data_IF_075769604797
#
_entry.id   IF_075769604797
#
_cell.length_a   1.000
_cell.length_b   1.000
_cell.length_c   1.000
_cell.angle_alpha   90.00
_cell.angle_beta   90.00
_cell.angle_gamma   90.00
#
_symmetry.space_group_name_H-M   'P 1'
#
loop_
_entity.id
_entity.type
_entity.pdbx_description
1 polymer ?
#
# COMPACT_ATOMS: atom_id res chain seq x y z
N UNK A 1 -32.69 18.90 -22.95
CA UNK A 1 -33.92 18.83 -23.47
C UNK A 1 -35.04 18.77 -22.19
N UNK A 2 -36.11 19.47 -22.29
CA UNK A 2 -35.79 20.88 -22.76
C UNK A 2 -34.81 22.09 -22.43
N UNK A 3 -34.98 23.20 -23.62
CA UNK A 3 -36.74 23.67 -23.77
C UNK A 3 -36.37 23.41 -25.87
N UNK A 4 -35.31 22.41 -26.40
CA UNK A 4 -35.33 22.08 -27.61
C UNK A 4 -36.57 20.82 -27.16
N UNK A 5 -37.21 20.18 -28.69
CA UNK A 5 -38.13 18.98 -28.87
C UNK A 5 -37.42 17.65 -29.09
N UNK A 6 -36.17 17.91 -29.30
CA UNK A 6 -35.90 16.33 -29.83
C UNK A 6 -33.95 16.79 -29.47
N UNK A 7 -33.00 15.40 -29.18
CA UNK A 7 -31.76 15.41 -29.41
C UNK A 7 -31.68 13.93 -30.68
N UNK A 8 -30.33 14.84 -31.37
CA UNK A 8 -29.80 13.65 -32.33
C UNK A 8 -28.52 13.23 -32.08
N UNK A 9 -28.02 11.88 -31.90
CA UNK A 9 -26.97 11.44 -31.19
C UNK A 9 -25.85 11.46 -32.79
N UNK A 10 -24.73 10.91 -31.96
CA UNK A 10 -24.05 10.59 -33.20
C UNK A 10 -24.07 9.11 -34.20
N UNK A 11 -24.84 8.81 -33.44
CA UNK A 11 -25.56 8.00 -34.60
C UNK A 11 -26.91 8.06 -35.60
N UNK A 12 -27.19 9.44 -35.24
CA UNK A 12 -28.34 9.15 -35.78
C UNK A 12 -29.46 9.15 -34.92
N UNK A 13 -29.91 8.68 -33.99
CA UNK A 13 -31.08 8.29 -33.07
C UNK A 13 -31.13 9.48 -32.83
N UNK A 14 -32.76 9.50 -32.65
CA UNK A 14 -33.47 11.09 -32.44
C UNK A 14 -33.86 10.26 -30.58
N UNK A 15 -33.52 11.54 -29.72
CA UNK A 15 -33.85 10.99 -28.21
C UNK A 15 -35.30 12.28 -28.49
N UNK A 16 -35.97 12.18 -27.44
CA UNK A 16 -37.05 12.92 -26.62
C UNK A 16 -37.75 12.47 -25.73
N UNK A 17 -38.04 13.56 -25.04
CA UNK A 17 -38.50 13.40 -23.50
C UNK A 17 -40.25 13.68 -23.40
N UNK A 18 -40.98 12.86 -22.79
CA UNK A 18 -41.89 12.95 -23.00
C UNK A 18 -42.80 12.14 -21.87
N UNK A 19 -43.98 12.67 -21.13
CA UNK A 19 -44.49 12.10 -19.77
C UNK A 19 -43.83 12.11 -19.25
N UNK A 20 -42.28 12.63 -18.36
CA UNK A 20 -41.55 11.83 -17.80
C UNK A 20 -40.48 10.53 -17.87
N UNK A 21 -40.46 10.55 -19.30
CA UNK A 21 -39.84 8.97 -19.78
C UNK A 21 -39.21 9.60 -21.06
N UNK A 22 -37.88 9.11 -21.68
CA UNK A 22 -37.03 9.21 -22.24
C UNK A 22 -37.31 8.09 -23.19
N UNK A 23 -37.43 8.57 -24.80
CA UNK A 23 -37.80 7.64 -25.88
C UNK A 23 -36.21 7.98 -27.10
N UNK A 24 -35.98 6.60 -27.36
CA UNK A 24 -35.27 6.36 -28.44
C UNK A 24 -35.76 6.17 -29.80
N UNK A 25 -35.53 7.32 -30.88
CA UNK A 25 -35.97 6.34 -32.21
C UNK A 25 -37.63 6.69 -31.89
N UNK A 26 -38.55 7.26 -30.98
CA UNK A 26 -39.93 6.73 -30.68
C UNK A 26 -40.32 5.61 -29.73
N UNK A 27 -39.44 4.89 -29.09
CA UNK A 27 -39.71 3.73 -28.56
C UNK A 27 -39.10 3.95 -27.10
N UNK A 28 -39.76 3.94 -25.67
CA UNK A 28 -39.48 3.90 -24.82
C UNK A 28 -38.03 3.41 -24.71
N UNK A 29 -36.93 4.15 -24.36
CA UNK A 29 -35.62 4.13 -24.01
C UNK A 29 -35.26 3.51 -21.89
N UNK A 30 -35.65 2.25 -22.29
CA UNK A 30 -35.45 1.53 -20.72
C UNK A 30 -37.27 2.07 -20.15
N UNK A 31 -36.99 1.41 -18.61
CA UNK A 31 -37.73 2.10 -17.68
C UNK A 31 -37.71 3.10 -16.56
N UNK A 32 -37.62 4.62 -17.79
CA UNK A 32 -36.96 5.97 -17.17
C UNK A 32 -38.59 6.11 -16.81
N UNK A 33 -38.83 7.16 -15.94
CA UNK A 33 -39.78 7.83 -15.22
C UNK A 33 -39.11 9.10 -14.63
N UNK A 34 -39.65 10.21 -13.99
CA UNK A 34 -39.41 11.27 -13.67
C UNK A 34 -38.71 12.28 -14.03
N UNK A 35 -38.73 12.12 -15.46
CA UNK A 35 -37.36 12.74 -15.94
C UNK A 35 -37.55 13.87 -16.76
N UNK A 36 -36.75 14.75 -16.29
CA UNK A 36 -37.09 16.43 -15.92
C UNK A 36 -35.62 17.04 -16.98
N UNK A 37 -34.57 16.44 -17.72
CA UNK A 37 -33.51 16.81 -18.55
C UNK A 37 -33.04 15.36 -20.00
N UNK A 38 -33.14 15.85 -20.42
CA UNK A 38 -32.07 14.88 -21.23
C UNK A 38 -31.07 15.93 -21.89
N UNK A 39 -29.78 14.99 -21.51
CA UNK A 39 -28.76 15.66 -22.22
C UNK A 39 -27.66 14.88 -23.68
N UNK A 40 -27.43 15.47 -24.25
CA UNK A 40 -26.30 15.06 -24.91
C UNK A 40 -24.86 15.73 -25.06
N UNK A 41 -23.85 15.01 -24.24
CA UNK A 41 -22.93 15.67 -23.98
C UNK A 41 -21.61 14.63 -23.82
N UNK A 42 -20.40 14.93 -24.73
CA UNK A 42 -19.32 14.09 -24.81
C UNK A 42 -19.90 13.09 -25.96
N UNK A 43 -20.35 12.81 -26.34
CA UNK A 43 -20.73 12.05 -27.66
C UNK A 43 -21.95 11.17 -26.92
N UNK A 44 -22.38 11.04 -25.89
CA UNK A 44 -23.22 10.06 -25.03
C UNK A 44 -24.89 10.98 -24.68
N UNK A 45 -25.50 10.46 -24.69
CA UNK A 45 -26.80 10.57 -23.94
C UNK A 45 -27.00 10.41 -22.10
N UNK A 46 -27.29 11.38 -21.67
CA UNK A 46 -27.57 10.99 -20.52
C UNK A 46 -28.96 11.93 -19.99
N UNK A 47 -29.55 11.30 -18.92
CA UNK A 47 -30.70 11.92 -18.33
C UNK A 47 -30.79 12.15 -16.92
N UNK A 48 -31.91 13.44 -16.43
CA UNK A 48 -31.66 13.71 -14.77
C UNK A 48 -33.14 13.34 -14.53
N UNK A 49 -33.19 12.93 -13.21
CA UNK A 49 -35.00 12.66 -12.77
C UNK A 49 -34.96 13.81 -11.87
N UNK A 50 -36.19 14.08 -11.29
CA UNK A 50 -36.71 14.94 -10.62
C UNK A 50 -35.67 15.56 -9.20
N UNK A 51 -35.18 14.40 -8.71
CA UNK A 51 -34.19 14.18 -7.56
C UNK A 51 -32.66 14.62 -8.07
N UNK A 52 -32.75 15.16 -9.25
CA UNK A 52 -31.23 15.70 -9.14
C UNK A 52 -30.36 14.64 -9.71
N UNK A 53 -30.44 13.47 -10.04
CA UNK A 53 -29.45 12.20 -9.81
C UNK A 53 -29.53 12.28 -11.94
N UNK A 54 -27.98 11.84 -12.19
CA UNK A 54 -28.25 11.90 -13.52
C UNK A 54 -28.09 9.92 -13.79
N UNK A 55 -28.46 9.91 -14.60
CA UNK A 55 -27.83 8.63 -15.96
C UNK A 55 -27.48 8.35 -16.80
N UNK A 56 -26.91 7.68 -17.46
CA UNK A 56 -26.00 7.82 -18.51
C UNK A 56 -26.31 6.38 -19.78
N UNK A 57 -26.71 6.40 -20.62
CA UNK A 57 -27.30 5.41 -21.75
C UNK A 57 -25.72 4.35 -22.23
N UNK A 58 -25.80 3.27 -21.86
CA UNK A 58 -24.94 2.47 -22.41
C UNK A 58 -25.31 2.16 -23.67
N UNK A 59 -26.19 2.41 -24.11
CA UNK A 59 -26.52 1.31 -25.74
C UNK A 59 -28.12 0.43 -24.97
N UNK A 60 -27.39 -0.12 -23.96
CA UNK A 60 -28.75 -0.88 -23.78
C UNK A 60 -29.96 -0.85 -22.17
N UNK A 61 -29.03 0.15 -21.55
CA UNK A 61 -29.73 0.48 -20.39
C UNK A 61 -29.58 1.94 -20.07
N UNK A 62 -29.95 2.09 -18.72
CA UNK A 62 -29.13 3.18 -17.94
C UNK A 62 -28.41 3.29 -16.62
N UNK A 63 -27.36 3.76 -16.49
CA UNK A 63 -26.24 3.50 -15.49
C UNK A 63 -26.26 4.67 -14.65
N UNK A 64 -26.00 4.63 -13.39
CA UNK A 64 -26.02 5.88 -12.65
C UNK A 64 -25.32 6.96 -12.67
N UNK A 65 -24.78 7.93 -12.75
CA UNK A 65 -23.42 8.91 -13.03
C UNK A 65 -23.93 10.42 -12.19
N UNK A 66 -22.19 10.92 -12.00
CA UNK A 66 -22.77 12.38 -11.82
C UNK A 66 -23.08 12.86 -12.92
N UNK A 67 -23.99 14.36 -12.83
CA UNK A 67 -23.96 14.97 -13.88
C UNK A 67 -22.53 15.16 -14.29
N UNK A 68 -23.01 15.30 -16.13
CA UNK A 68 -21.59 14.70 -17.00
C UNK A 68 -21.56 16.28 -17.15
N UNK A 69 -21.22 17.24 -17.15
CA UNK A 69 -21.08 18.54 -16.88
C UNK A 69 -20.15 18.78 -16.27
N UNK A 70 -19.73 18.01 -14.89
CA UNK A 70 -18.89 18.52 -13.74
C UNK A 70 -17.77 18.13 -13.85
N UNK A 71 -17.44 17.20 -14.92
CA UNK A 71 -16.21 16.43 -15.40
C UNK A 71 -15.79 15.46 -14.78
N UNK A 72 -14.81 14.71 -14.80
CA UNK A 72 -14.73 13.25 -14.11
C UNK A 72 -13.67 13.28 -12.79
N UNK A 73 -13.45 12.87 -12.59
CA UNK A 73 -12.10 12.51 -11.27
C UNK A 73 -11.29 13.60 -11.01
N UNK A 74 -10.84 14.56 -9.96
CA UNK A 74 -10.15 16.16 -10.26
C UNK A 74 -8.69 15.73 -10.54
N UNK A 75 -8.30 16.34 -11.02
CA UNK A 75 -6.67 16.66 -11.36
C UNK A 75 -5.93 16.13 -9.14
N UNK A 76 -4.93 15.84 -9.20
CA UNK A 76 -4.12 15.32 -8.22
C UNK A 76 -3.55 16.81 -7.86
N UNK A 77 -3.90 17.09 -5.91
CA UNK A 77 -3.34 18.35 -5.71
C UNK A 77 -5.06 18.96 -5.39
N UNK A 78 -5.98 18.57 -6.27
CA UNK A 78 -7.17 20.18 -6.38
C UNK A 78 -7.54 19.85 -4.81
N UNK A 79 -7.99 21.22 -4.51
CA UNK A 79 -7.99 21.72 -2.85
C UNK A 79 -9.21 22.52 -3.00
N UNK A 80 -10.10 22.64 -1.87
CA UNK A 80 -11.28 23.55 -1.81
C UNK A 80 -10.72 24.30 -0.82
N UNK A 81 -11.00 25.40 -0.45
CA UNK A 81 -12.34 26.33 -1.01
C UNK A 81 -11.89 26.89 -2.37
N UNK A 82 -10.43 26.83 -3.02
CA UNK A 82 -9.72 27.30 -4.26
C UNK A 82 -10.86 26.65 -5.66
N UNK A 83 -11.36 25.14 -5.52
CA UNK A 83 -12.21 24.79 -6.47
C UNK A 83 -13.29 24.24 -5.82
N UNK A 84 -14.47 25.02 -6.52
CA UNK A 84 -15.74 25.14 -5.78
C UNK A 84 -15.94 23.57 -5.32
N UNK A 85 -15.81 22.08 -5.80
CA UNK A 85 -15.99 20.97 -5.41
C UNK A 85 -14.89 20.14 -5.87
N UNK A 86 -14.55 18.93 -5.16
CA UNK A 86 -13.38 17.63 -5.60
C UNK A 86 -14.36 16.33 -6.17
N UNK A 87 -14.30 16.20 -6.93
CA UNK A 87 -14.55 14.67 -7.68
C UNK A 87 -13.40 13.17 -7.30
N UNK A 88 -13.98 12.06 -6.71
CA UNK A 88 -12.67 11.40 -6.24
C UNK A 88 -12.67 10.32 -7.27
N UNK A 89 -12.27 9.15 -7.51
CA UNK A 89 -11.99 8.04 -7.84
C UNK A 89 -13.24 7.53 -8.20
N UNK A 90 -14.17 7.29 -7.02
CA UNK A 90 -15.41 6.76 -7.27
C UNK A 90 -16.65 7.39 -7.98
N UNK A 91 -16.28 8.57 -7.92
CA UNK A 91 -17.64 10.12 -8.33
C UNK A 91 -17.98 10.61 -7.32
N UNK A 92 -17.81 10.56 -5.85
CA UNK A 92 -18.26 11.05 -4.87
C UNK A 92 -17.99 12.80 -5.04
N UNK A 93 -18.97 13.70 -4.88
CA UNK A 93 -18.02 15.04 -5.24
C UNK A 93 -17.81 15.22 -3.61
N UNK A 94 -17.20 16.04 -3.28
CA UNK A 94 -16.68 16.58 -1.91
C UNK A 94 -16.86 18.30 -2.11
N UNK A 95 -17.65 18.71 -1.09
CA UNK A 95 -17.36 19.97 -0.69
C UNK A 95 -17.21 21.05 0.78
N UNK A 96 -16.99 22.08 0.57
CA UNK A 96 -16.17 22.79 2.31
C UNK A 96 -17.15 23.90 2.24
N UNK A 97 -18.41 23.65 3.30
CA UNK A 97 -18.77 24.64 3.52
C UNK A 97 -19.17 25.53 4.88
N UNK A 98 -18.46 26.63 5.36
CA UNK A 98 -19.02 27.05 6.68
C UNK A 98 -17.86 25.90 7.93
N UNK A 99 -16.62 25.68 6.83
CA UNK A 99 -15.60 24.64 7.53
C UNK A 99 -16.46 23.18 7.78
N UNK A 100 -17.18 22.88 7.25
CA UNK A 100 -17.82 21.94 7.16
C UNK A 100 -17.51 20.37 5.75
N UNK A 101 -16.68 19.36 6.24
CA UNK A 101 -16.66 18.59 4.86
C UNK A 101 -17.78 18.08 4.92
N UNK A 102 -18.31 17.98 3.37
CA UNK A 102 -19.58 17.07 2.92
C UNK A 102 -19.34 16.33 1.81
N UNK A 103 -19.14 14.84 1.44
CA UNK A 103 -19.57 14.12 0.58
C UNK A 103 -20.98 13.82 -0.22
N UNK A 104 -20.97 13.89 -1.07
CA UNK A 104 -22.89 13.89 -1.89
C UNK A 104 -23.69 14.51 -1.61
N UNK A 105 -23.56 15.90 -0.92
CA UNK A 105 -24.19 16.65 -0.50
C UNK A 105 -24.56 16.05 1.36
N UNK A 106 -24.40 14.79 2.17
CA UNK A 106 -24.12 14.72 3.12
C UNK A 106 -22.94 15.34 3.83
N UNK A 107 -23.10 15.39 5.14
CA UNK A 107 -21.74 15.75 6.24
C UNK A 107 -20.89 14.50 6.82
N UNK A 108 -19.63 14.76 6.57
CA UNK A 108 -18.87 13.69 6.58
C UNK A 108 -17.86 13.59 7.92
N UNK A 109 -19.06 12.81 8.52
CA UNK A 109 -18.29 12.84 10.16
C UNK A 109 -18.78 13.94 11.00
N UNK A 110 -17.83 14.55 12.38
CA UNK A 110 -17.88 15.74 12.72
C UNK A 110 -16.68 16.25 12.30
N UNK A 111 -16.45 17.31 11.44
CA UNK A 111 -15.92 17.98 11.15
C UNK A 111 -16.27 19.29 11.40
N UNK A 112 -15.47 20.61 11.59
CA UNK A 112 -15.52 21.83 12.10
C UNK A 112 -14.44 22.21 11.89
N UNK A 113 -14.33 23.93 11.79
CA UNK A 113 -13.63 24.82 11.60
C UNK A 113 -12.24 23.96 10.46
N UNK A 114 -12.79 23.16 9.43
CA UNK A 114 -11.82 23.02 8.38
C UNK A 114 -11.40 24.35 7.16
N UNK A 115 -10.24 24.29 6.97
CA UNK A 115 -9.58 25.06 6.34
C UNK A 115 -9.18 24.80 4.63
N UNK A 116 -9.21 23.58 4.53
CA UNK A 116 -8.52 22.99 3.78
C UNK A 116 -9.16 21.67 3.40
N UNK A 117 -9.78 21.22 2.33
CA UNK A 117 -9.62 20.01 2.08
C UNK A 117 -8.97 19.63 0.12
N UNK A 118 -8.19 18.32 0.37
CA UNK A 118 -7.49 17.94 -0.56
C UNK A 118 -7.59 16.57 -1.33
N UNK A 119 -7.71 16.44 -2.46
CA UNK A 119 -7.61 15.41 -2.86
C UNK A 119 -6.23 15.20 -3.54
N UNK A 120 -5.66 14.01 -3.07
CA UNK A 120 -3.87 13.94 -3.27
C UNK A 120 -3.64 12.80 -2.96
N UNK A 121 -2.74 11.78 -3.88
CA UNK A 121 -2.63 10.63 -4.03
C UNK A 121 -3.42 9.37 -4.11
N UNK A 122 -5.08 10.10 -4.75
CA UNK A 122 -5.79 9.15 -4.21
C UNK A 122 -6.52 8.91 -3.27
N UNK A 123 -6.59 9.94 -2.33
CA UNK A 123 -7.43 9.89 -0.91
C UNK A 123 -8.02 11.16 -0.32
N UNK A 124 -8.42 11.58 -0.57
CA UNK A 124 -9.13 12.78 0.38
C UNK A 124 -8.81 13.15 1.87
N UNK A 125 -8.36 14.55 1.88
CA UNK A 125 -7.46 14.63 3.36
C UNK A 125 -8.24 15.91 3.68
N UNK A 126 -7.89 16.71 4.70
CA UNK A 126 -8.61 17.83 4.96
C UNK A 126 -7.45 18.65 5.80
N UNK A 127 -7.34 19.74 6.68
CA UNK A 127 -6.39 20.35 7.37
C UNK A 127 -7.51 21.18 8.42
N UNK A 128 -7.67 21.41 9.44
CA UNK A 128 -8.39 21.94 10.34
C UNK A 128 -7.65 23.93 10.09
N UNK A 129 -8.23 24.94 10.78
CA UNK A 129 -7.14 25.71 11.25
C UNK A 129 -6.19 25.89 11.91
N UNK A 130 -5.93 25.23 12.93
CA UNK A 130 -4.65 24.79 13.81
C UNK A 130 -3.74 24.12 12.66
N UNK A 131 -4.16 23.66 11.54
CA UNK A 131 -3.22 23.31 10.74
C UNK A 131 -2.65 21.68 10.93
N UNK A 132 -3.61 21.31 11.48
CA UNK A 132 -3.59 19.44 11.69
C UNK A 132 -4.02 19.08 10.40
N UNK A 133 -3.54 18.04 9.90
CA UNK A 133 -3.67 17.22 8.98
C UNK A 133 -4.45 15.82 9.07
N UNK A 134 -5.75 15.82 8.54
CA UNK A 134 -7.11 14.38 8.54
C UNK A 134 -6.75 13.50 7.16
N UNK A 135 -6.75 12.56 7.14
CA UNK A 135 -7.42 11.55 5.85
C UNK A 135 -8.65 10.69 5.85
N UNK A 136 -9.10 10.20 4.76
CA UNK A 136 -10.61 9.80 4.93
C UNK A 136 -10.38 8.48 4.94
N UNK A 137 -10.65 7.71 5.93
CA UNK A 137 -10.46 6.31 5.15
C UNK A 137 -11.75 5.67 6.10
N UNK A 138 -11.73 4.18 5.85
CA UNK A 138 -12.81 3.56 6.42
C UNK A 138 -12.74 2.62 7.71
N UNK A 139 -12.96 4.11 9.04
CA UNK A 139 -12.66 3.90 10.55
C UNK A 139 -14.19 4.73 10.86
N UNK A 140 -14.60 4.03 11.95
CA UNK A 140 -16.02 4.61 12.18
C UNK A 140 -15.76 6.05 12.17
N UNK A 141 -14.75 7.14 12.90
CA UNK A 141 -14.54 8.53 12.55
C UNK A 141 -13.97 9.09 11.33
N UNK A 142 -14.21 7.73 10.35
CA UNK A 142 -13.79 8.45 9.33
C UNK A 142 -12.02 9.37 8.85
N UNK A 143 -11.63 9.97 10.08
CA UNK A 143 -10.65 10.79 9.98
C UNK A 143 -9.62 10.94 10.58
N UNK A 144 -8.35 10.08 10.09
CA UNK A 144 -7.21 9.74 11.35
C UNK A 144 -6.13 10.76 11.11
N UNK A 145 -5.57 11.38 12.27
CA UNK A 145 -4.49 12.24 12.09
C UNK A 145 -3.22 12.43 11.28
N UNK A 146 -2.94 12.67 10.87
CA UNK A 146 -1.50 12.54 10.38
C UNK A 146 -0.88 14.12 9.65
N UNK A 147 0.52 14.20 8.74
CA UNK A 147 1.19 15.23 8.31
C UNK A 147 0.56 15.57 7.26
N UNK A 148 0.96 16.47 6.43
CA UNK A 148 0.42 17.18 5.38
C UNK A 148 0.99 16.30 4.00
N UNK A 149 0.16 15.45 3.57
CA UNK A 149 1.02 14.29 2.01
C UNK A 149 1.47 15.01 1.48
N UNK A 150 1.53 16.52 1.11
CA UNK A 150 2.53 16.90 -0.04
C UNK A 150 3.54 17.08 -0.01
N UNK A 151 3.99 17.11 1.60
CA UNK A 151 5.73 17.29 2.39
C UNK A 151 6.21 16.19 1.61
N UNK A 152 7.06 16.48 0.70
CA UNK A 152 8.09 15.62 -0.08
C UNK A 152 9.35 15.30 1.03
N UNK A 153 9.85 14.04 1.01
CA UNK A 153 10.89 13.75 1.84
C UNK A 153 11.51 12.57 1.38
N UNK A 154 13.06 13.18 1.14
CA UNK A 154 14.01 12.29 0.37
C UNK A 154 14.74 11.40 1.32
N UNK A 155 14.66 9.95 1.17
CA UNK A 155 15.29 9.24 2.31
C UNK A 155 16.89 9.51 1.76
N UNK A 156 18.09 8.82 3.14
CA UNK A 156 19.21 9.09 2.84
C UNK A 156 20.06 8.10 1.53
N UNK A 157 20.47 8.69 0.81
CA UNK A 157 21.34 7.64 -0.11
C UNK A 157 21.96 6.81 0.61
N UNK A 158 22.28 5.37 -0.29
CA UNK A 158 23.05 4.31 -0.01
C UNK A 158 22.68 3.40 0.03
N UNK A 159 21.13 2.70 0.44
CA UNK A 159 20.57 1.62 0.71
C UNK A 159 19.69 1.35 -0.27
N UNK A 160 18.93 2.16 -1.57
CA UNK A 160 17.94 1.93 -2.53
C UNK A 160 18.19 0.70 -3.09
N UNK A 161 18.94 0.50 -3.66
CA UNK A 161 18.79 -1.26 -4.26
C UNK A 161 19.25 -2.25 -3.40
N UNK A 162 18.21 -3.31 -3.03
CA UNK A 162 18.17 -4.23 -2.23
C UNK A 162 17.64 -5.68 -3.07
N UNK A 163 18.11 -6.78 -2.22
CA UNK A 163 17.89 -7.50 -3.08
C UNK A 163 16.85 -8.84 -1.40
N UNK A 164 16.17 -9.34 -1.95
CA UNK A 164 15.78 -10.52 -0.61
C UNK A 164 16.61 -12.02 -1.24
N UNK A 165 17.09 -13.21 0.28
CA UNK A 165 17.34 -14.00 -0.30
C UNK A 165 17.23 -15.26 1.02
N UNK A 166 17.90 -16.30 1.04
CA UNK A 166 17.82 -17.10 2.39
C UNK A 166 18.79 -17.13 3.24
N UNK A 167 19.20 -17.34 4.11
CA UNK A 167 20.47 -17.85 4.92
C UNK A 167 20.78 -19.42 4.62
N UNK A 168 20.21 -20.08 4.04
CA UNK A 168 20.46 -21.58 3.82
C UNK A 168 21.10 -21.78 2.31
N UNK A 169 21.14 -20.75 1.78
CA UNK A 169 21.71 -20.43 0.61
C UNK A 169 23.13 -21.75 0.50
N UNK A 170 23.77 -22.21 -0.58
CA UNK A 170 24.84 -22.82 -1.08
C UNK A 170 26.10 -22.02 -1.23
N UNK A 171 25.58 -20.15 -1.17
CA UNK A 171 26.76 -19.54 -1.49
C UNK A 171 27.19 -19.35 0.02
N UNK A 172 29.07 -19.12 0.04
CA UNK A 172 29.68 -18.87 1.25
C UNK A 172 29.07 -17.08 1.11
N UNK A 173 29.23 -16.28 2.46
CA UNK A 173 28.87 -14.80 2.90
C UNK A 173 29.49 -14.28 1.65
N UNK A 174 31.06 -14.40 1.51
CA UNK A 174 31.93 -13.76 0.66
C UNK A 174 30.91 -13.77 -0.92
N UNK A 175 30.92 -15.09 -1.12
CA UNK A 175 30.32 -15.26 -2.69
C UNK A 175 28.86 -14.18 -2.43
N UNK A 176 28.22 -14.33 -1.99
CA UNK A 176 26.98 -13.55 -1.89
C UNK A 176 27.04 -12.07 -2.00
N UNK A 177 27.73 -11.52 -1.29
CA UNK A 177 28.53 -9.97 -1.32
C UNK A 177 28.64 -9.75 -2.48
N UNK A 178 29.66 -10.78 -3.10
CA UNK A 178 30.32 -10.46 -4.62
C UNK A 178 29.56 -10.52 -5.40
N UNK A 179 28.34 -11.19 -5.22
CA UNK A 179 27.09 -11.64 -6.59
C UNK A 179 25.98 -9.98 -6.09
N UNK A 180 25.99 -9.80 -4.97
CA UNK A 180 25.32 -8.58 -5.00
C UNK A 180 26.09 -7.41 -5.47
N UNK A 181 27.26 -7.03 -4.67
CA UNK A 181 27.60 -6.18 -5.66
C UNK A 181 28.12 -6.10 -6.95
N UNK A 182 28.42 -7.19 -7.67
CA UNK A 182 28.14 -7.59 -9.18
C UNK A 182 26.94 -6.81 -9.90
N UNK A 183 25.72 -7.03 -8.80
CA UNK A 183 24.61 -6.49 -9.21
C UNK A 183 23.80 -4.84 -9.06
N UNK A 184 25.29 -4.13 -8.30
CA UNK A 184 24.45 -2.69 -8.28
C UNK A 184 23.87 -2.83 -6.89
N UNK A 185 23.76 -3.87 -5.88
CA UNK A 185 23.02 -4.07 -4.54
C UNK A 185 23.75 -3.12 -3.83
N UNK A 186 22.88 -3.13 -2.51
CA UNK A 186 23.60 -1.98 -1.35
C UNK A 186 23.59 -2.98 -0.05
N UNK A 187 22.55 -3.57 -0.15
CA UNK A 187 21.49 -4.07 0.69
C UNK A 187 20.74 -5.32 0.65
N UNK A 188 20.67 -6.36 1.73
CA UNK A 188 20.12 -7.18 1.51
C UNK A 188 19.11 -7.59 2.72
N UNK A 189 17.90 -8.09 2.62
CA UNK A 189 17.04 -8.83 3.32
C UNK A 189 17.28 -10.20 3.56
N UNK A 190 17.42 -10.80 4.43
CA UNK A 190 17.61 -12.17 5.26
C UNK A 190 16.48 -12.38 6.82
N UNK A 191 15.77 -13.62 6.74
CA UNK A 191 14.82 -14.19 7.60
C UNK A 191 15.83 -15.20 8.37
N UNK A 192 15.27 -15.06 9.80
CA UNK A 192 15.92 -16.18 10.43
C UNK A 192 14.89 -16.00 12.11
N UNK A 193 15.24 -16.86 12.46
CA UNK A 193 14.35 -17.33 13.65
C UNK A 193 15.45 -17.40 14.89
N UNK A 194 15.31 -17.26 16.29
CA UNK A 194 16.73 -18.06 17.23
C UNK A 194 17.14 -19.24 17.61
N UNK A 195 16.76 -19.79 16.17
CA UNK A 195 17.28 -21.48 16.01
C UNK A 195 19.11 -21.52 15.41
N UNK A 196 19.84 -22.31 16.35
CA UNK A 196 21.13 -21.43 16.00
C UNK A 196 21.76 -21.96 14.70
N UNK A 197 20.99 -23.24 13.75
CA UNK A 197 21.59 -23.25 12.67
C UNK A 197 21.03 -21.91 11.82
N UNK A 198 19.94 -21.16 11.70
CA UNK A 198 19.67 -20.15 10.70
C UNK A 198 20.51 -18.85 11.25
N UNK A 199 20.77 -18.89 12.66
CA UNK A 199 21.30 -17.88 13.51
C UNK A 199 22.64 -17.59 13.26
N UNK A 200 23.28 -18.90 13.28
CA UNK A 200 24.86 -18.85 13.26
C UNK A 200 25.20 -18.34 11.38
N UNK A 201 24.17 -18.42 10.44
CA UNK A 201 24.52 -18.55 8.97
C UNK A 201 24.11 -16.86 8.85
N UNK A 202 23.20 -15.98 9.40
CA UNK A 202 23.01 -14.94 9.38
C UNK A 202 23.73 -14.31 10.20
N UNK A 203 24.73 -14.76 11.52
CA UNK A 203 25.93 -14.53 11.64
C UNK A 203 27.00 -13.98 10.83
N UNK A 204 27.21 -15.32 10.01
CA UNK A 204 28.07 -15.18 8.96
C UNK A 204 27.91 -14.07 7.53
N UNK A 205 27.24 -14.32 7.13
CA UNK A 205 26.58 -12.66 6.70
C UNK A 205 26.56 -11.39 6.64
N UNK A 206 26.34 -11.19 8.46
CA UNK A 206 26.33 -9.51 9.07
C UNK A 206 28.08 -9.46 9.19
N UNK A 207 28.79 -10.54 9.58
CA UNK A 207 29.99 -10.40 9.39
C UNK A 207 30.80 -9.89 7.83
N UNK A 208 30.30 -10.70 7.07
CA UNK A 208 30.72 -10.50 5.51
C UNK A 208 30.11 -8.94 4.69
N UNK A 209 28.91 -8.86 5.21
CA UNK A 209 28.22 -7.35 4.86
C UNK A 209 28.79 -6.22 5.65
N UNK A 210 29.18 -6.48 7.15
CA UNK A 210 29.87 -5.17 7.68
C UNK A 210 31.20 -4.82 7.51
N UNK A 211 32.01 -5.99 7.19
CA UNK A 211 33.64 -6.03 6.71
C UNK A 211 33.17 -5.10 4.90
N UNK A 212 32.25 -5.86 4.08
CA UNK A 212 31.82 -5.43 2.77
C UNK A 212 31.38 -3.48 2.73
N UNK A 213 31.25 -3.19 3.59
CA UNK A 213 29.90 -1.68 4.02
C UNK A 213 29.20 -1.84 3.33
N UNK A 214 28.13 -3.21 3.01
CA UNK A 214 26.85 -3.03 2.70
C UNK A 214 25.87 -3.51 4.07
N UNK A 215 24.68 -2.95 3.75
CA UNK A 215 23.35 -3.30 5.24
C UNK A 215 23.10 -4.57 4.60
N UNK A 216 22.40 -5.20 6.08
CA UNK A 216 22.04 -6.42 5.87
C UNK A 216 20.91 -6.02 6.64
N UNK A 217 19.66 -6.32 6.29
CA UNK A 217 17.98 -6.21 6.79
C UNK A 217 17.65 -7.29 7.49
N UNK A 218 17.55 -7.43 8.68
CA UNK A 218 17.23 -8.95 9.11
C UNK A 218 15.89 -9.27 9.71
N UNK A 219 14.87 -9.87 8.80
CA UNK A 219 13.55 -10.23 9.23
C UNK A 219 13.75 -11.18 10.32
N UNK A 220 13.10 -11.09 11.53
CA UNK A 220 13.04 -12.03 12.54
C UNK A 220 11.63 -12.93 12.01
N UNK A 221 11.87 -13.67 11.91
CA UNK A 221 10.98 -14.66 11.36
C UNK A 221 10.26 -15.64 12.67
N UNK A 222 9.32 -14.71 13.42
CA UNK A 222 8.51 -15.26 14.46
C UNK A 222 6.90 -15.06 14.33
N UNK A 223 6.21 -15.94 14.05
CA UNK A 223 4.98 -16.09 13.29
C UNK A 223 3.91 -15.75 14.89
N UNK A 224 2.42 -15.83 14.56
CA UNK A 224 1.42 -15.98 16.19
C UNK A 224 1.77 -17.57 16.03
N UNK A 225 2.52 -18.86 16.38
CA UNK A 225 2.18 -19.97 16.09
C UNK A 225 3.22 -20.08 17.25
N UNK A 226 3.35 -21.18 18.02
CA UNK A 226 3.98 -21.96 19.02
C UNK A 226 4.53 -23.03 18.13
N UNK A 227 5.54 -23.65 18.67
CA UNK A 227 6.95 -24.63 17.82
C UNK A 227 6.02 -26.30 17.23
N UNK A 228 4.71 -26.12 17.99
CA UNK A 228 3.39 -27.25 17.91
C UNK A 228 2.83 -26.81 16.69
N UNK A 229 2.87 -25.81 16.12
CA UNK A 229 1.61 -25.13 15.58
C UNK A 229 0.84 -24.42 15.87
N UNK A 230 0.17 -24.41 17.46
CA UNK A 230 -0.54 -23.32 18.26
C UNK A 230 -0.94 -22.33 17.83
N UNK A 231 -1.45 -21.55 17.70
CA UNK A 231 -2.10 -20.36 18.47
C UNK A 231 -0.98 -20.10 19.47
N UNK A 232 -0.37 -18.91 19.61
CA UNK A 232 0.25 -18.47 21.19
C UNK A 232 -0.63 -18.08 21.72
N UNK A 233 -0.88 -18.49 23.20
CA UNK A 233 -2.26 -18.48 24.25
C UNK A 233 -2.36 -16.72 24.67
N UNK A 234 -3.21 -16.12 23.62
CA UNK A 234 -3.24 -14.54 24.18
C UNK A 234 -2.34 -14.16 24.43
N UNK A 235 -2.02 -12.61 23.95
CA UNK A 235 -0.99 -11.12 23.87
C UNK A 235 0.07 -11.28 24.66
N UNK A 236 -0.18 -11.62 26.04
CA UNK A 236 1.09 -11.72 26.68
C UNK A 236 2.10 -12.67 26.75
N UNK A 237 1.43 -13.91 26.35
CA UNK A 237 2.70 -15.19 25.94
C UNK A 237 3.11 -14.89 24.21
N UNK A 238 2.01 -13.93 23.54
CA UNK A 238 2.54 -13.87 22.08
C UNK A 238 4.13 -12.76 22.08
N UNK A 239 3.69 -11.52 23.39
CA UNK A 239 4.60 -10.42 23.49
C UNK A 239 5.63 -11.44 23.89
N UNK A 240 6.20 -12.40 24.81
CA UNK A 240 6.92 -12.40 25.53
C UNK A 240 7.58 -13.51 24.77
N UNK A 241 6.92 -13.99 23.63
CA UNK A 241 7.95 -15.03 22.92
C UNK A 241 8.38 -14.10 21.84
N UNK A 242 7.45 -12.95 21.22
CA UNK A 242 8.26 -12.50 20.05
C UNK A 242 9.30 -11.21 20.84
N UNK A 243 9.29 -10.87 22.05
CA UNK A 243 10.71 -10.71 22.73
C UNK A 243 12.03 -11.17 23.04
N UNK A 244 11.33 -12.48 23.45
CA UNK A 244 13.03 -13.30 23.34
C UNK A 244 13.58 -14.10 22.15
N UNK A 245 13.00 -14.25 21.46
CA UNK A 245 13.29 -14.39 20.00
C UNK A 245 14.21 -12.97 19.43
N UNK A 246 13.29 -12.28 19.49
CA UNK A 246 14.08 -10.86 18.94
C UNK A 246 15.46 -10.18 19.73
N UNK A 247 15.44 -10.42 20.97
CA UNK A 247 16.52 -9.85 22.43
C UNK A 247 17.49 -10.60 21.76
N UNK A 248 17.13 -12.34 21.85
CA UNK A 248 18.48 -12.81 21.23
C UNK A 248 19.30 -12.48 19.56
N UNK A 249 18.34 -12.84 18.68
CA UNK A 249 18.83 -12.22 17.46
C UNK A 249 19.79 -11.22 17.71
N UNK A 250 18.74 -10.09 17.99
CA UNK A 250 19.86 -8.56 18.34
C UNK A 250 21.41 -8.59 18.88
N UNK A 251 21.02 -9.25 20.31
CA UNK A 251 22.17 -9.79 20.95
C UNK A 251 23.19 -9.89 20.21
N UNK A 252 23.11 -11.40 19.21
CA UNK A 252 24.09 -12.35 18.51
C UNK A 252 24.59 -11.00 17.15
N UNK A 253 23.30 -10.43 16.72
CA UNK A 253 23.60 -9.43 15.21
C UNK A 253 24.60 -8.14 15.59
N UNK A 254 24.33 -7.74 17.09
CA UNK A 254 24.20 -6.21 16.53
C UNK A 254 26.55 -5.97 16.76
N UNK A 255 26.79 -7.43 17.12
CA UNK A 255 28.51 -6.81 16.95
C UNK A 255 29.12 -6.64 15.74
N UNK A 256 28.22 -7.27 14.58
CA UNK A 256 28.44 -7.43 13.38
C UNK A 256 27.41 -5.76 12.79
N UNK A 257 27.48 -5.26 13.35
CA UNK A 257 26.41 -3.43 12.92
C UNK A 257 25.16 -3.83 12.47
N UNK A 258 24.34 -4.75 12.43
CA UNK A 258 22.89 -4.81 12.08
C UNK A 258 22.11 -4.08 12.75
N UNK A 259 21.42 -3.01 12.21
CA UNK A 259 20.92 -1.64 12.47
C UNK A 259 19.19 -1.73 12.10
N UNK A 260 19.41 -2.83 11.02
CA UNK A 260 17.68 -2.47 11.05
C UNK A 260 16.69 -4.28 10.64
N UNK A 261 15.71 -4.36 11.68
CA UNK A 261 15.32 -5.30 11.93
C UNK A 261 13.72 -5.31 11.41
N UNK A 262 13.02 -6.38 9.90
CA UNK A 262 11.79 -6.35 10.18
C UNK A 262 11.11 -7.57 11.22
N UNK A 263 10.16 -7.22 12.18
CA UNK A 263 9.49 -7.84 13.04
C UNK A 263 8.43 -8.53 12.54
N UNK A 264 8.77 -9.69 11.89
CA UNK A 264 7.77 -10.84 11.55
C UNK A 264 7.77 -10.29 9.91
N UNK A 265 7.33 -11.46 9.54
CA UNK A 265 6.33 -11.99 7.93
C UNK A 265 5.32 -11.78 7.61
N UNK A 266 4.50 -11.30 6.98
CA UNK A 266 3.27 -10.71 6.33
C UNK A 266 2.31 -11.01 7.85
N UNK A 267 2.57 -10.87 9.04
CA UNK A 267 2.19 -11.86 10.39
C UNK A 267 0.32 -11.22 9.96
N UNK A 268 -0.04 -9.92 9.43
CA UNK A 268 -1.34 -9.45 8.62
C UNK A 268 -2.24 -10.87 7.69
N UNK A 269 -1.13 -11.54 6.63
CA UNK A 269 -1.68 -12.33 6.00
C UNK A 269 -1.40 -13.91 6.45
N UNK A 270 -1.73 -14.39 7.49
CA UNK A 270 -1.65 -15.74 8.32
C UNK A 270 -3.08 -16.49 8.37
N UNK A 271 -3.35 -17.55 8.28
CA UNK A 271 -4.59 -18.00 8.26
C UNK A 271 -5.43 -17.71 9.74
N UNK A 272 -4.34 -17.55 10.67
CA UNK A 272 -5.36 -17.01 11.81
C UNK A 272 -5.50 -15.45 11.92
N UNK A 273 -4.78 -14.69 11.19
CA UNK A 273 -4.93 -13.24 11.20
C UNK A 273 -5.97 -12.55 10.25
N UNK A 274 -5.83 -13.07 8.77
CA UNK A 274 -6.46 -12.78 8.20
C UNK A 274 -8.10 -13.07 7.88
N UNK A 275 -9.13 -12.55 7.82
CA UNK A 275 -10.85 -13.58 7.35
C UNK A 275 -10.63 -14.54 6.36
N UNK A 276 -9.91 -13.44 5.21
CA UNK A 276 -10.30 -14.26 3.78
C UNK A 276 -8.91 -13.31 3.14
N UNK A 277 -8.24 -14.27 2.22
CA UNK A 277 -7.00 -13.87 1.90
C UNK A 277 -7.18 -13.10 0.46
N UNK A 278 -8.39 -13.21 0.23
CA UNK A 278 -9.05 -11.90 -1.05
C UNK A 278 -9.43 -10.86 -0.79
N UNK A 279 -9.23 -10.37 0.72
CA UNK A 279 -9.56 -8.90 1.03
C UNK A 279 -8.49 -8.05 0.59
N UNK A 280 -8.43 -6.78 0.78
CA UNK A 280 -7.33 -5.84 0.05
C UNK A 280 -6.94 -5.49 1.74
N UNK A 281 -7.30 -5.89 2.55
CA UNK A 281 -6.87 -5.08 3.97
C UNK A 281 -7.04 -3.99 3.91
N UNK A 282 -7.88 -3.06 3.53
CA UNK A 282 -8.52 -1.74 3.72
C UNK A 282 -8.90 -1.30 4.81
N UNK A 283 -9.82 -2.33 5.59
CA UNK A 283 -10.44 -2.38 6.69
C UNK A 283 -9.92 -2.72 7.61
N UNK A 284 -10.00 -2.68 9.15
CA UNK A 284 -9.76 -3.26 10.32
C UNK A 284 -10.26 -4.59 10.41
N UNK A 285 -11.50 -4.59 10.09
CA UNK A 285 -12.90 -5.59 9.93
C UNK A 285 -12.44 -6.81 8.82
N UNK A 286 -11.18 -6.63 8.12
CA UNK A 286 -10.87 -7.58 7.44
C UNK A 286 -10.05 -8.32 7.96
N UNK A 287 -9.82 -8.16 9.20
CA UNK A 287 -8.92 -9.16 10.04
C UNK A 287 -9.85 -9.85 11.04
N UNK A 288 -9.07 -11.16 11.95
CA UNK A 288 -9.58 -11.77 12.62
C UNK A 288 -9.71 -10.77 14.46
N UNK A 289 -10.76 -10.27 14.32
CA UNK A 289 -10.80 -9.64 16.36
C UNK A 289 -10.51 -10.69 17.11
N UNK A 290 -10.59 -11.80 16.95
CA UNK A 290 -10.32 -12.69 18.43
C UNK A 290 -8.41 -13.15 18.20
N UNK A 291 -8.37 -13.23 17.64
CA UNK A 291 -6.64 -13.48 17.31
C UNK A 291 -5.57 -12.04 16.99
N UNK A 292 -6.29 -11.30 17.26
CA UNK A 292 -5.41 -9.70 16.61
C UNK A 292 -4.79 -9.55 17.56
N UNK A 293 -5.30 -9.66 19.32
CA UNK A 293 -4.51 -9.11 20.30
C UNK A 293 -3.15 -10.13 20.07
N UNK A 294 -3.05 -11.63 19.61
CA UNK A 294 -1.73 -12.63 19.56
C UNK A 294 -0.93 -11.50 18.60
N UNK A 295 -1.57 -11.11 17.46
CA UNK A 295 -0.56 -10.59 16.02
C UNK A 295 0.10 -9.47 16.93
N UNK A 296 -0.41 -8.34 17.17
CA UNK A 296 -0.01 -7.49 18.09
C UNK A 296 0.73 -7.62 19.34
N UNK A 297 0.66 -8.82 19.87
CA UNK A 297 1.74 -9.12 21.09
C UNK A 297 2.94 -9.91 20.48
N UNK A 298 3.20 -10.41 19.58
CA UNK A 298 4.45 -10.86 18.42
C UNK A 298 5.08 -9.52 17.82
N UNK A 299 4.12 -8.89 17.15
CA UNK A 299 4.67 -7.75 16.74
C UNK A 299 5.69 -7.03 17.59
N UNK A 300 4.79 -6.35 18.64
CA UNK A 300 5.23 -5.55 20.08
C UNK A 300 6.13 -6.36 20.74
N UNK A 301 6.46 -7.43 20.93
CA UNK A 301 7.57 -8.18 21.88
C UNK A 301 8.28 -8.18 20.90
N UNK A 302 8.77 -8.10 19.19
CA UNK A 302 9.92 -9.03 18.67
C UNK A 302 10.51 -7.12 18.66
N UNK A 303 9.34 -5.61 18.67
CA UNK A 303 10.03 -4.27 18.52
C UNK A 303 11.21 -4.24 20.04
N UNK A 304 10.37 -4.42 21.07
CA UNK A 304 10.95 -4.15 22.08
C UNK A 304 11.91 -5.17 22.63
N UNK A 305 12.47 -6.88 22.14
CA UNK A 305 12.86 -7.33 22.19
C UNK A 305 14.29 -7.16 21.69
N UNK A 306 13.84 -6.24 20.45
CA UNK A 306 15.91 -5.35 19.92
C UNK A 306 15.62 -4.24 20.34
N UNK A 307 14.76 -3.46 21.24
CA UNK A 307 15.18 -1.99 21.30
C UNK A 307 15.82 -2.16 23.06
N UNK A 308 15.11 -3.34 23.26
CA UNK A 308 16.20 -3.43 24.96
C UNK A 308 17.33 -3.72 24.50
N UNK A 309 18.33 -4.33 23.49
CA UNK A 309 19.62 -4.22 23.34
C UNK A 309 20.06 -3.49 22.68
N UNK A 310 19.42 -2.91 21.57
CA UNK A 310 20.25 -1.81 21.27
C UNK A 310 18.64 -0.70 20.50
N UNK A 311 18.45 0.49 21.54
CA UNK A 311 17.65 1.37 21.55
C UNK A 311 17.37 2.16 20.60
N UNK A 312 18.64 2.03 19.71
CA UNK A 312 18.28 3.07 18.57
C UNK A 312 18.71 2.31 16.96
N UNK A 313 18.77 1.16 17.15
CA UNK A 313 18.40 0.21 16.05
C UNK A 313 16.47 0.87 15.03
N UNK A 314 16.50 0.19 14.10
CA UNK A 314 15.22 0.87 13.15
C UNK A 314 14.25 -0.98 13.28
N UNK A 315 13.29 -0.94 13.94
CA UNK A 315 12.19 -1.80 13.48
C UNK A 315 11.58 -1.27 12.22
N UNK A 316 10.65 -2.69 11.81
CA UNK A 316 9.36 -2.18 10.81
C UNK A 316 8.59 -3.64 11.25
N UNK A 317 7.52 -3.18 10.74
CA UNK A 317 6.54 -4.38 10.81
C UNK A 317 5.92 -4.60 9.54
N UNK A 318 5.97 -5.73 8.63
CA UNK A 318 5.70 -6.19 7.30
C UNK A 318 4.11 -6.35 7.29
N UNK A 319 3.67 -4.95 6.20
CA UNK A 319 2.52 -5.15 5.57
C UNK A 319 2.70 -6.15 3.98
N UNK A 320 1.06 -6.12 4.05
CA UNK A 320 1.17 -6.66 2.24
C UNK A 320 -0.12 -6.14 1.42
N UNK A 321 -0.53 -6.61 0.29
CA UNK A 321 -1.30 -6.21 -0.08
C UNK A 321 -1.90 -4.46 -0.16
N UNK A 322 -3.16 -4.03 -0.05
CA UNK A 322 -3.17 -2.58 0.87
C UNK A 322 -3.05 -2.69 2.13
N UNK A 323 -3.84 -3.53 3.13
CA UNK A 323 -3.37 -3.32 4.69
C UNK A 323 -3.24 -2.48 5.63
N UNK A 324 -3.66 -0.97 5.01
CA UNK A 324 -4.46 0.22 5.75
C UNK A 324 -4.79 0.08 6.76
N UNK A 325 -6.21 -0.72 6.71
CA UNK A 325 -6.70 -0.93 7.49
C UNK A 325 -6.04 -1.80 8.98
N UNK A 326 -5.27 -2.48 8.86
CA UNK A 326 -4.20 -2.80 9.48
C UNK A 326 -3.38 -2.79 10.76
N UNK A 327 -2.54 -1.70 9.77
CA UNK A 327 -1.77 -0.76 10.09
C UNK A 327 -2.28 0.03 10.58
N UNK A 328 -3.19 0.98 10.46
CA UNK A 328 -4.08 1.93 11.36
C UNK A 328 -4.35 1.74 12.35
N UNK A 329 -4.90 0.55 12.86
CA UNK A 329 -5.62 -0.42 13.76
C UNK A 329 -4.33 -0.60 15.03
N UNK A 330 -3.41 -0.72 14.61
CA UNK A 330 -2.10 -1.35 14.91
C UNK A 330 -1.71 -0.10 15.95
N UNK A 331 -1.61 1.12 14.68
CA UNK A 331 -0.68 2.13 15.11
C UNK A 331 -1.65 3.15 16.11
N UNK A 332 -2.89 2.76 16.00
CA UNK A 332 -4.35 3.80 16.62
C UNK A 332 -4.47 3.09 18.19
N UNK A 333 -4.16 1.78 18.59
CA UNK A 333 -3.78 0.80 19.47
C UNK A 333 -5.99 0.12 19.52
N UNK A 334 -6.79 0.30 17.95
CA UNK A 334 -7.62 -0.35 18.16
C UNK A 334 -7.90 -1.88 17.47
N UNK A 335 -9.07 -2.29 17.93
CA UNK A 335 -9.03 -3.94 17.18
C UNK A 335 -10.22 -3.88 16.09
N UNK A 336 -10.28 -4.81 15.70
CA UNK A 336 -11.05 -5.13 14.54
C UNK A 336 -12.53 -4.76 14.01
N UNK A 337 -13.29 -4.43 15.34
CA UNK A 337 -14.40 -4.55 15.92
C UNK A 337 -14.44 -2.56 15.92
N UNK A 338 -13.56 -2.03 16.20
CA UNK A 338 -13.83 -0.81 16.21
C UNK A 338 -13.42 -0.62 17.59
N UNK A 339 -13.23 -1.18 18.95
CA UNK A 339 -12.80 -1.13 20.17
C UNK A 339 -11.24 -0.46 20.42
N UNK A 340 -11.47 0.38 21.32
CA UNK A 340 -10.07 1.61 21.26
C UNK A 340 -9.34 1.02 22.93
N UNK A 341 -8.03 1.53 23.25
CA UNK A 341 -7.47 1.88 24.22
C UNK A 341 -6.86 0.60 24.64
N UNK A 342 -6.14 -0.45 23.17
CA UNK A 342 -5.23 -1.07 23.98
C UNK A 342 -3.76 -0.83 23.07
N UNK A 343 -2.70 -1.51 23.42
CA UNK A 343 -1.02 -1.04 23.03
C UNK A 343 -1.35 -0.85 21.82
N UNK A 344 -0.49 0.53 21.60
CA UNK A 344 -0.12 0.07 20.26
C UNK A 344 1.17 -0.19 20.05
N UNK A 345 1.09 -0.52 18.45
CA UNK A 345 2.27 -0.93 17.86
C UNK A 345 2.95 0.33 16.79
N UNK A 346 4.17 1.00 17.53
CA UNK A 346 5.00 2.37 16.69
C UNK A 346 6.36 1.20 16.15
N UNK A 347 6.28 1.85 14.69
CA UNK A 347 7.76 1.03 14.11
C UNK A 347 8.23 2.31 14.12
N UNK A 348 9.68 2.12 13.20
CA UNK A 348 10.36 3.61 13.27
C UNK A 348 10.78 3.23 11.34
N UNK A 349 10.82 2.21 10.77
CA UNK A 349 10.60 2.07 9.04
C UNK A 349 9.43 1.34 8.81
N UNK A 350 8.25 1.68 8.03
CA UNK A 350 7.23 1.22 7.02
C UNK A 350 7.74 0.04 6.27
N UNK A 351 7.91 -1.05 6.46
CA UNK A 351 8.11 -2.38 5.06
C UNK A 351 6.95 -3.27 4.76
N UNK A 352 6.73 -3.31 3.60
CA UNK A 352 5.96 -3.48 2.78
C UNK A 352 6.02 -4.59 2.01
N UNK A 353 5.30 -5.56 1.25
CA UNK A 353 5.50 -6.32 0.06
C UNK A 353 4.30 -6.50 -0.38
N UNK A 354 4.73 -5.83 -2.10
CA UNK A 354 4.47 -5.68 -2.98
C UNK A 354 4.50 -6.46 -4.39
N UNK A 355 3.55 -7.56 -4.78
CA UNK A 355 3.77 -8.05 -5.94
C UNK A 355 2.46 -7.59 -7.09
N UNK A 356 3.39 -8.08 -8.22
CA UNK A 356 2.46 -7.46 -8.90
C UNK A 356 0.99 -7.90 -9.01
N UNK A 357 0.27 -8.92 -8.68
CA UNK A 357 -0.75 -9.40 -8.54
C UNK A 357 -1.80 -8.60 -7.41
N UNK A 358 -0.67 -7.63 -6.62
CA UNK A 358 -1.33 -6.63 -5.84
C UNK A 358 -1.50 -5.59 -6.31
N UNK A 359 -1.40 -5.22 -7.23
CA UNK A 359 -1.46 -3.68 -8.21
C UNK A 359 0.10 -2.78 -8.12
N UNK A 360 -0.29 -1.58 -8.38
CA UNK A 360 0.71 -0.90 -8.24
C UNK A 360 0.86 -0.43 -6.66
N UNK A 361 1.86 -0.12 -6.01
CA UNK A 361 2.03 0.45 -4.80
C UNK A 361 1.54 1.61 -4.52
N UNK A 362 1.71 2.44 -6.14
CA UNK A 362 1.58 3.86 -6.32
C UNK A 362 0.14 4.45 -6.78
N UNK A 363 -0.65 3.25 -6.34
CA UNK A 363 -2.25 3.11 -7.22
C UNK A 363 -2.94 2.14 -6.24
N UNK A 364 -2.58 1.57 -5.29
CA UNK A 364 -3.02 0.13 -4.41
C UNK A 364 -4.52 0.12 -4.55
N UNK A 365 -5.42 -0.32 -5.01
CA UNK A 365 -6.78 -0.65 -4.96
C UNK A 365 -7.39 -0.78 -4.15
N UNK A 366 -8.59 -1.02 -3.84
CA UNK A 366 -9.45 -0.78 -2.54
C UNK A 366 -10.22 -2.20 -2.88
N UNK A 367 -9.76 -2.95 -3.86
CA UNK A 367 -10.33 -4.30 -4.00
C UNK A 367 -8.78 -5.57 -3.96
N UNK A 368 -7.89 -4.53 -3.67
CA UNK A 368 -6.38 -5.22 -3.57
C UNK A 368 -5.47 -5.08 -5.19
N UNK A 369 -6.11 -4.48 -6.34
CA UNK A 369 -5.28 -4.38 -7.36
C UNK A 369 -5.62 -3.45 -8.40
N UNK A 370 -6.63 -2.82 -8.28
CA UNK A 370 -7.35 -1.94 -9.10
C UNK A 370 -6.33 -0.23 -8.65
N UNK A 371 -7.17 0.33 -9.62
CA UNK A 371 -6.32 2.07 -9.09
C UNK A 371 -7.21 2.22 -7.79
N UNK A 372 -6.21 2.49 -6.56
CA UNK A 372 -6.79 2.93 -5.68
C UNK A 372 -5.83 4.57 -5.04
N UNK A 373 -4.94 4.46 -4.31
CA UNK A 373 -4.17 5.15 -3.96
C UNK A 373 -2.52 5.01 -4.00
N UNK A 374 -2.00 5.94 -3.61
CA UNK A 374 -0.65 6.11 -3.33
C UNK A 374 -0.19 5.86 -1.75
N UNK A 375 0.25 4.36 -1.98
CA UNK A 375 0.48 3.76 -0.65
C UNK A 375 2.10 4.13 0.32
N UNK A 376 2.62 4.80 -0.37
CA UNK A 376 3.92 5.16 0.01
C UNK A 376 3.53 6.68 0.28
N UNK A 377 2.83 7.67 -0.27
CA UNK A 377 2.51 8.89 0.41
C UNK A 377 1.16 8.61 1.66
N UNK A 378 0.41 8.07 1.70
CA UNK A 378 -0.34 7.32 2.97
C UNK A 378 0.56 7.18 4.05
N UNK A 379 1.71 6.46 4.24
CA UNK A 379 2.60 6.07 5.15
C UNK A 379 3.02 6.84 5.57
N UNK A 380 3.64 7.72 4.74
CA UNK A 380 4.53 8.86 4.87
C UNK A 380 3.79 9.92 5.80
N UNK A 381 2.70 10.20 5.28
CA UNK A 381 1.77 11.56 6.19
C UNK A 381 1.41 10.74 7.62
N UNK A 382 0.81 9.88 7.43
CA UNK A 382 0.50 9.09 8.49
C UNK A 382 1.72 8.38 9.68
N UNK A 383 2.45 7.69 9.06
CA UNK A 383 3.28 6.95 10.11
C UNK A 383 4.68 8.20 10.44
N UNK A 384 5.16 8.61 9.02
CA UNK A 384 6.04 9.59 9.39
C UNK A 384 7.84 9.57 9.46
N UNK A 385 7.50 7.69 9.05
CA UNK A 385 9.07 7.19 9.05
C UNK A 385 9.28 6.50 7.69
N UNK A 386 10.16 6.45 7.42
CA UNK A 386 10.78 5.74 6.03
C UNK A 386 10.05 4.54 4.98
N UNK A 387 9.97 4.15 4.36
CA UNK A 387 9.09 3.39 3.99
C UNK A 387 10.30 2.17 3.31
N UNK A 388 10.12 0.78 3.19
CA UNK A 388 10.81 0.15 2.61
C UNK A 388 9.78 -1.03 1.32
N UNK A 389 9.92 -1.12 0.28
CA UNK A 389 9.45 -2.23 -0.19
C UNK A 389 10.21 -3.41 -0.13
N UNK A 390 9.98 -4.24 1.30
CA UNK A 390 10.98 -5.25 1.40
C UNK A 390 10.96 -6.14 0.83
N UNK A 391 9.51 -6.54 -0.11
CA UNK A 391 9.61 -7.76 -1.32
C UNK A 391 8.79 -7.59 -2.55
N UNK A 392 9.23 -7.23 -3.73
CA UNK A 392 8.73 -6.82 -4.75
C UNK A 392 9.06 -8.08 -6.07
N UNK A 393 8.25 -8.75 -6.54
CA UNK A 393 8.17 -9.07 -7.70
C UNK A 393 7.00 -9.15 -8.80
N UNK A 394 7.31 -9.80 -10.31
CA UNK A 394 5.87 -10.47 -11.05
C UNK A 394 5.77 -11.96 -10.36
N UNK A 395 4.50 -12.67 -10.85
CA UNK A 395 4.57 -14.00 -10.23
C UNK A 395 5.73 -15.05 -10.52
N UNK A 396 5.27 -16.19 -10.79
CA UNK A 396 6.21 -17.05 -11.21
C UNK A 396 5.69 -17.91 -12.44
N UNK A 397 4.46 -17.65 -12.44
CA UNK A 397 4.24 -18.10 -13.72
C UNK A 397 5.03 -17.16 -15.21
N UNK A 398 5.13 -15.94 -14.87
CA UNK A 398 5.37 -14.73 -15.69
C UNK A 398 6.88 -15.81 -16.89
N UNK A 399 6.59 -15.38 -18.19
CA UNK A 399 8.34 -15.68 -18.94
C UNK A 399 9.12 -14.72 -18.54
N UNK A 400 10.35 -15.32 -17.99
CA UNK A 400 11.71 -14.77 -17.98
C UNK A 400 11.62 -12.99 -19.25
N UNK A 401 11.40 -13.06 -20.11
CA UNK A 401 11.04 -11.73 -20.81
C UNK A 401 10.54 -10.76 -20.09
N UNK A 402 9.11 -11.10 -19.55
CA UNK A 402 7.75 -10.48 -19.03
C UNK A 402 8.65 -10.09 -17.85
N UNK A 403 8.98 -10.80 -16.89
CA UNK A 403 10.28 -10.07 -15.48
C UNK A 403 10.85 -8.95 -16.32
N UNK A 404 11.61 -9.00 -16.59
CA UNK A 404 12.73 -8.33 -17.02
C UNK A 404 11.84 -7.05 -17.89
N UNK A 405 10.97 -7.36 -18.12
CA UNK A 405 10.05 -5.86 -18.46
C UNK A 405 9.55 -4.98 -17.28
N UNK A 406 9.20 -5.74 -16.53
CA UNK A 406 8.33 -5.64 -15.05
C UNK A 406 9.68 -4.99 -14.32
N UNK A 407 10.78 -5.45 -14.20
CA UNK A 407 11.90 -5.38 -13.00
C UNK A 407 12.49 -3.84 -13.82
N UNK A 408 12.64 -3.60 -15.62
CA UNK A 408 12.67 -2.09 -15.96
C UNK A 408 11.90 -1.43 -15.48
N UNK A 409 10.38 -1.84 -15.76
CA UNK A 409 9.31 -0.70 -15.07
C UNK A 409 9.06 0.39 -14.11
N UNK A 410 9.19 -1.32 -12.98
CA UNK A 410 9.04 -0.77 -11.72
C UNK A 410 9.98 -0.17 -10.67
N UNK A 411 11.27 -0.88 -11.36
CA UNK A 411 12.30 0.14 -10.52
C UNK A 411 12.37 1.63 -11.25
N UNK A 412 12.50 1.46 -12.33
CA UNK A 412 11.60 2.86 -13.47
C UNK A 412 10.94 3.92 -12.11
N UNK A 413 9.76 3.18 -11.58
CA UNK A 413 8.84 3.98 -10.68
C UNK A 413 9.28 4.74 -9.89
N UNK A 414 9.59 3.11 -8.88
CA UNK A 414 10.53 3.76 -7.23
C UNK A 414 11.25 4.14 -7.58
N UNK A 415 13.22 4.56 -8.56
CA UNK A 415 13.73 5.23 -8.52
C UNK A 415 12.93 6.93 -8.48
N UNK A 416 11.94 7.07 -9.50
CA UNK A 416 11.38 8.46 -9.65
C UNK A 416 10.79 8.94 -8.61
N UNK A 417 10.15 8.38 -7.74
CA UNK A 417 9.02 8.37 -6.45
C UNK A 417 10.14 8.09 -5.22
N UNK A 418 11.30 7.92 -4.99
CA UNK A 418 12.29 7.73 -3.92
C UNK A 418 12.21 8.82 -3.13
N UNK A 419 12.43 10.30 -3.73
CA UNK A 419 12.80 11.39 -3.77
C UNK A 419 11.78 12.36 -2.58
N UNK A 420 10.39 11.88 -3.19
CA UNK A 420 9.61 12.34 -2.68
C UNK A 420 8.24 11.44 -1.72
N UNK A 421 8.72 10.34 -1.52
CA UNK A 421 7.92 9.78 -0.64
C UNK A 421 8.49 8.99 0.01
N UNK A 422 9.67 9.33 0.44
CA UNK A 422 10.33 8.51 1.41
C UNK A 422 10.74 7.18 1.60
N UNK A 423 11.12 6.75 0.18
CA UNK A 423 11.48 5.00 0.09
C UNK A 423 12.98 5.04 0.35
N UNK A 424 13.49 4.24 1.12
CA UNK A 424 14.59 4.02 1.75
C UNK A 424 15.17 2.87 0.84
N UNK A 425 14.61 1.96 0.26
CA UNK A 425 14.86 0.68 0.13
C UNK A 425 13.80 0.16 -0.91
N UNK A 426 14.16 -0.77 -2.23
CA UNK A 426 12.98 -1.77 -2.90
C UNK A 426 14.22 -3.36 -2.87
N UNK A 427 13.24 -3.84 -2.37
CA UNK A 427 14.14 -5.35 -1.78
C UNK A 427 13.71 -6.28 -2.99
N UNK A 428 14.36 -6.69 -4.44
CA UNK A 428 13.98 -7.41 -5.68
C UNK A 428 13.47 -9.03 -4.61
N UNK A 429 12.45 -9.53 -4.81
CA UNK A 429 11.97 -10.93 -4.52
C UNK A 429 12.44 -11.99 -5.34
N UNK A 430 13.37 -13.03 -6.22
CA UNK A 430 14.55 -13.32 -4.76
C UNK A 430 15.20 -13.53 -6.13
N UNK A 431 16.61 -13.86 -5.06
CA UNK A 431 17.63 -13.63 -5.48
C UNK A 431 18.22 -15.28 -6.42
N UNK A 432 18.18 -16.38 -5.65
CA UNK A 432 18.10 -17.54 -6.20
C UNK A 432 16.71 -18.33 -5.32
N UNK A 433 16.61 -18.93 -6.59
CA UNK A 433 14.69 -19.68 -5.97
C UNK A 433 14.85 -21.38 -6.04
N UNK A 434 15.99 -21.78 -6.48
CA UNK A 434 16.39 -22.91 -6.94
C UNK A 434 16.18 -23.46 -8.10
N UNK A 435 15.34 -22.75 -9.08
CA UNK A 435 14.70 -22.77 -10.47
C UNK A 435 14.84 -21.65 -10.86
N UNK A 436 13.94 -21.59 -12.58
CA UNK A 436 14.03 -20.39 -13.15
C UNK A 436 12.73 -19.45 -13.03
N UNK A 437 11.73 -19.68 -11.85
CA UNK A 437 10.87 -18.92 -11.50
C UNK A 437 10.60 -17.42 -10.92
N UNK A 438 11.13 -18.00 -10.14
CA UNK A 438 11.05 -16.57 -9.29
C UNK A 438 12.62 -15.34 -9.25
N UNK A 439 13.98 -16.84 -9.26
CA UNK A 439 14.96 -16.24 -9.22
C UNK A 439 15.28 -15.39 -10.62
N UNK A 440 16.17 -14.47 -9.89
CA UNK A 440 17.41 -13.75 -10.79
C UNK A 440 18.80 -14.40 -11.09
N UNK A 441 19.14 -15.23 -10.75
CA UNK A 441 20.21 -16.53 -10.66
C UNK A 441 19.90 -17.50 -10.18
N UNK A 442 20.51 -18.24 -10.87
CA UNK A 442 20.39 -20.05 -10.57
C UNK A 442 21.80 -20.86 -10.53
N UNK A 443 22.12 -20.73 -8.80
CA UNK A 443 23.38 -21.44 -8.83
C UNK A 443 24.30 -20.67 -9.34
N UNK A 444 24.32 -19.48 -8.99
CA UNK A 444 25.44 -18.38 -9.19
C UNK A 444 25.35 -17.96 -10.77
N UNK A 445 24.55 -18.39 -11.26
CA UNK A 445 24.71 -18.15 -13.09
C UNK A 445 23.47 -17.22 -13.40
N UNK A 446 23.80 -15.99 -14.19
CA UNK A 446 22.45 -15.10 -14.38
C UNK A 446 21.89 -16.05 -15.00
N UNK A 447 20.55 -15.77 -14.80
CA UNK A 447 19.06 -15.75 -15.26
C UNK A 447 19.27 -14.25 -16.40
N UNK A 448 18.42 -14.31 -17.81
CA UNK A 448 18.67 -13.55 -18.44
C UNK A 448 17.68 -14.01 -19.68
N UNK A 449 16.53 -12.62 -19.98
CA UNK A 449 17.01 -11.42 -19.66
C UNK A 449 16.93 -10.53 -17.97
N UNK A 450 16.29 -11.17 -17.44
CA UNK A 450 15.84 -10.60 -15.94
C UNK A 450 17.34 -10.15 -15.13
N UNK A 451 18.22 -10.94 -15.43
CA UNK A 451 19.35 -10.28 -14.46
C UNK A 451 20.10 -9.31 -15.41
N UNK A 452 19.91 -9.09 -16.64
CA UNK A 452 20.48 -7.99 -17.43
C UNK A 452 19.64 -6.56 -17.25
N UNK A 453 18.21 -6.97 -17.12
CA UNK A 453 17.29 -5.53 -16.95
C UNK A 453 17.54 -5.25 -15.57
N UNK A 454 18.03 -5.85 -14.56
CA UNK A 454 18.40 -5.41 -13.69
C UNK A 454 19.52 -4.44 -13.03
N UNK A 455 20.44 -5.67 -13.93
CA UNK A 455 22.18 -4.57 -13.44
C UNK A 455 22.19 -3.40 -14.51
N UNK A 456 21.61 -3.57 -15.58
CA UNK A 456 21.54 -2.33 -16.38
C UNK A 456 20.52 -1.05 -15.83
N UNK A 457 19.71 -1.51 -15.33
CA UNK A 457 18.86 -0.33 -14.41
C UNK A 457 19.88 -0.10 -13.44
N UNK A 458 20.50 -0.63 -12.56
CA UNK A 458 21.19 -0.22 -11.43
C UNK A 458 22.80 0.60 -11.63
N UNK A 459 23.03 0.21 -13.03
CA UNK A 459 24.07 0.47 -13.42
C UNK A 459 24.19 2.59 -14.08
N UNK A 460 22.90 1.92 -14.68
CA UNK A 460 22.27 3.31 -15.69
C UNK A 460 21.80 4.54 -14.28
N UNK A 461 21.70 3.93 -12.99
CA UNK A 461 20.36 5.11 -12.18
C UNK A 461 21.54 4.88 -11.00
N UNK A 462 22.59 5.21 -10.30
CA UNK A 462 22.96 5.02 -9.16
C UNK A 462 22.13 5.50 -8.05
N UNK A 463 22.27 5.25 -6.70
CA UNK A 463 21.51 5.49 -5.80
C UNK A 463 22.53 6.71 -4.99
N UNK A 464 22.63 8.40 -5.32
CA UNK A 464 23.35 9.38 -5.27
C UNK A 464 22.51 10.52 -4.68
#
# INVERSE_FOLDING_TARGET
MPPATSITDNSGNVWTLSGGSVYRNGAKAGDTYNVTLVLFYGGNIYHQGTGGQFYEWTGSGWVSCNDPRLGGTSADGTALPDSPYIIDKVGAIWTLSNGVVYRNGATVSETYNVSLVLWYGGKIWHCGTGGQFYVNTDVAGQWLPCSDPRIAIAPAPGMFYGMNGHFDYAYTPQQLVSILKAMGCTSYRVGCTNDSTQLNAVIGLAQAFQSAGMTLVVLINQGVYDANNNLLNGESAAYSQGYAVAQAIANALKPYGVTIYECGNELTRQNATVLNFSYAGTKASDFNNANWPVMRGVMRGMIDGVKSVQSNAQCGINFCVADIGASDALWDGMQPDGSGGYPTVRWDITTWHNYEVYGDAFDVGTDGAGPGFDLPTYCKARYGVPFIISEWNTGPEQTEAYRANYITSQLGEFYQNRKTHNIQAVMYYVLDSGDATYGIILNGNPLNPSYSAFTSFTSGHPDN
#
